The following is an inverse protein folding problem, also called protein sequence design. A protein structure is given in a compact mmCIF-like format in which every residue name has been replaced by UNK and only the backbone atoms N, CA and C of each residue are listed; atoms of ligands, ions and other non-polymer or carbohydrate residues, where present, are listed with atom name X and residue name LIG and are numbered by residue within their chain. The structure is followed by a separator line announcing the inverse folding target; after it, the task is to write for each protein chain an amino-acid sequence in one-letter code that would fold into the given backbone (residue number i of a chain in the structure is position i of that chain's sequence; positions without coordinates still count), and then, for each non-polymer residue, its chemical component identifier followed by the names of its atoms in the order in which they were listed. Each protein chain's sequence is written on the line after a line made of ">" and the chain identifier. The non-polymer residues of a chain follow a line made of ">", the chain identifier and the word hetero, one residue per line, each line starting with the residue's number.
data_IF_350071735129
#
_entry.id   IF_350071735129
#
_cell.length_a   1.000
_cell.length_b   1.000
_cell.length_c   1.000
_cell.angle_alpha   90.00
_cell.angle_beta   90.00
_cell.angle_gamma   90.00
#
_symmetry.space_group_name_H-M   'P 1'
#
loop_
_entity.id
_entity.type
_entity.pdbx_description
1 polymer ?
#
# COMPACT_ATOMS: atom_id res chain seq x y z
N UNK A 1 -8.14 46.03 68.68
CA UNK A 1 -9.62 46.04 68.42
C UNK A 1 -9.83 45.41 67.57
N UNK A 2 -10.54 44.05 66.83
CA UNK A 2 -10.85 43.07 66.12
C UNK A 2 -9.57 42.62 65.75
N UNK A 3 -9.67 41.45 65.07
CA UNK A 3 -10.68 40.15 65.03
C UNK A 3 -11.04 40.27 63.43
N UNK A 4 -11.50 39.25 62.87
CA UNK A 4 -11.58 37.85 62.59
C UNK A 4 -11.41 37.62 61.14
N UNK A 5 -11.20 36.07 60.35
CA UNK A 5 -10.24 35.01 61.26
C UNK A 5 -10.02 33.94 60.04
N UNK A 6 -9.34 32.91 60.31
CA UNK A 6 -9.10 31.79 58.97
C UNK A 6 -10.21 30.89 58.86
N UNK A 7 -10.41 30.56 57.28
CA UNK A 7 -10.23 28.42 57.36
C UNK A 7 -9.03 28.41 56.27
N UNK A 8 -8.13 27.58 56.16
CA UNK A 8 -8.59 25.65 56.06
C UNK A 8 -9.33 25.22 55.21
N UNK A 9 -8.75 24.00 53.76
CA UNK A 9 -9.15 23.15 53.91
C UNK A 9 -7.89 22.21 53.83
N UNK A 10 -8.12 20.84 54.28
CA UNK A 10 -7.14 19.42 53.80
C UNK A 10 -7.47 18.84 53.07
N UNK A 11 -6.42 17.94 52.32
CA UNK A 11 -7.02 16.44 52.60
C UNK A 11 -5.37 15.84 51.67
N UNK A 12 -4.95 14.59 52.58
CA UNK A 12 -4.01 13.71 52.53
C UNK A 12 -3.86 12.69 53.14
N UNK A 13 -3.94 11.56 52.91
CA UNK A 13 -3.99 10.23 54.16
C UNK A 13 -2.72 9.43 53.81
N UNK A 14 -1.71 9.19 55.45
CA UNK A 14 -0.16 8.57 54.93
C UNK A 14 -0.92 7.03 55.64
N UNK A 15 -0.15 5.76 55.14
CA UNK A 15 -0.29 4.09 55.74
C UNK A 15 0.05 3.92 56.73
N UNK A 16 -0.87 2.82 57.50
CA UNK A 16 -0.29 2.05 58.83
C UNK A 16 -1.50 0.65 58.49
N UNK A 17 -0.84 -0.61 58.61
CA UNK A 17 -0.41 -1.28 59.22
C UNK A 17 -0.79 -2.79 59.67
N UNK A 18 0.13 -3.73 59.24
CA UNK A 18 -0.11 -5.11 59.87
C UNK A 18 -1.25 -6.01 59.99
N UNK A 19 -1.29 -7.29 59.66
CA UNK A 19 -0.87 -8.20 60.83
C UNK A 19 -0.54 -9.77 59.97
N UNK A 20 0.06 -10.22 60.00
CA UNK A 20 0.41 -11.65 60.28
C UNK A 20 0.19 -12.76 59.45
N UNK A 21 1.54 -13.86 59.31
CA UNK A 21 1.48 -15.64 59.16
C UNK A 21 0.81 -16.31 58.20
N UNK A 22 0.83 -17.38 57.94
CA UNK A 22 2.15 -18.68 58.13
C UNK A 22 2.35 -19.68 57.37
N UNK A 23 3.82 -19.75 57.03
CA UNK A 23 4.49 -21.26 56.52
C UNK A 23 4.22 -22.24 56.32
N UNK A 24 4.28 -22.98 54.75
CA UNK A 24 4.75 -23.93 54.63
C UNK A 24 4.64 -23.94 52.96
N UNK A 25 5.83 -24.23 52.41
CA UNK A 25 7.23 -25.18 52.23
C UNK A 25 7.14 -26.95 52.25
N UNK A 26 7.28 -27.25 51.47
CA UNK A 26 7.77 -28.53 51.46
C UNK A 26 8.48 -28.96 49.60
N UNK A 27 10.02 -29.68 49.77
CA UNK A 27 10.60 -29.21 48.30
C UNK A 27 11.34 -30.79 48.85
N UNK A 28 10.98 -31.76 47.58
CA UNK A 28 12.78 -32.78 47.96
C UNK A 28 12.67 -33.49 46.32
N UNK A 29 13.50 -33.92 45.96
CA UNK A 29 13.98 -34.27 44.29
C UNK A 29 14.95 -35.94 44.45
N UNK A 30 14.72 -36.43 43.44
CA UNK A 30 15.89 -37.29 43.13
C UNK A 30 15.31 -39.28 42.85
N UNK A 31 15.82 -39.12 41.48
CA UNK A 31 16.89 -40.29 40.68
C UNK A 31 16.67 -42.04 41.33
N UNK A 32 17.05 -42.60 40.55
CA UNK A 32 16.94 -44.13 40.07
C UNK A 32 15.79 -44.51 39.17
N UNK A 33 15.73 -45.28 38.39
CA UNK A 33 16.71 -46.18 37.77
C UNK A 33 16.34 -47.22 36.55
N UNK A 34 17.51 -47.64 36.02
CA UNK A 34 16.44 -49.13 34.73
C UNK A 34 16.38 -50.46 35.54
N UNK A 35 16.35 -51.51 34.58
CA UNK A 35 16.00 -51.83 33.67
C UNK A 35 14.89 -52.80 32.55
N UNK A 36 14.87 -52.88 31.20
CA UNK A 36 14.14 -53.84 30.80
C UNK A 36 13.57 -55.44 31.53
N UNK A 37 12.43 -55.55 30.71
CA UNK A 37 12.16 -56.73 29.79
C UNK A 37 10.60 -56.57 29.07
N UNK A 38 9.81 -56.86 27.98
CA UNK A 38 10.38 -58.55 27.12
C UNK A 38 9.35 -59.61 27.06
N UNK A 39 8.17 -59.11 25.84
CA UNK A 39 7.41 -59.91 25.56
C UNK A 39 7.16 -59.49 24.12
N UNK A 40 7.14 -60.16 22.97
CA UNK A 40 6.70 -61.17 21.79
C UNK A 40 5.01 -61.33 22.21
N UNK A 41 4.68 -61.47 20.92
CA UNK A 41 4.99 -61.85 19.34
C UNK A 41 3.96 -61.68 18.68
N UNK A 42 3.70 -61.65 17.01
CA UNK A 42 4.36 -62.62 16.05
C UNK A 42 4.26 -62.06 14.91
N UNK A 43 5.27 -61.92 14.15
CA UNK A 43 5.60 -62.38 12.45
C UNK A 43 4.64 -61.98 11.56
N UNK A 44 5.25 -61.51 10.24
CA UNK A 44 4.45 -61.36 9.23
C UNK A 44 5.19 -60.91 8.02
N UNK A 45 6.59 -61.53 7.69
CA UNK A 45 7.46 -60.93 6.81
C UNK A 45 7.35 -61.52 5.50
N UNK A 46 7.34 -61.25 4.16
CA UNK A 46 7.63 -61.30 2.97
C UNK A 46 7.96 -60.28 2.01
N UNK A 47 9.09 -60.70 1.36
CA UNK A 47 9.50 -60.04 0.21
C UNK A 47 10.67 -60.93 -0.81
N UNK A 48 10.69 -60.76 -2.27
CA UNK A 48 10.46 -59.90 -3.40
C UNK A 48 9.70 -60.63 -4.12
N UNK A 49 8.73 -60.26 -5.40
CA UNK A 49 9.12 -60.65 -7.00
C UNK A 49 8.17 -60.03 -7.76
N UNK A 50 8.28 -59.00 -9.15
CA UNK A 50 9.21 -59.53 -10.23
C UNK A 50 8.85 -60.25 -11.41
N UNK A 51 7.72 -59.97 -11.71
CA UNK A 51 7.44 -60.06 -13.10
C UNK A 51 6.63 -58.94 -13.51
N UNK A 52 6.65 -58.01 -14.56
CA UNK A 52 6.48 -57.56 -15.63
C UNK A 52 4.87 -57.72 -16.44
N UNK A 53 4.66 -56.54 -16.97
CA UNK A 53 3.92 -56.73 -18.08
C UNK A 53 2.38 -56.23 -17.91
N UNK A 54 1.95 -55.13 -18.04
CA UNK A 54 0.97 -54.91 -19.28
C UNK A 54 0.53 -53.45 -19.40
N UNK A 55 0.87 -52.73 -19.69
CA UNK A 55 1.49 -51.21 -20.08
C UNK A 55 0.06 -50.41 -20.88
N UNK A 56 -0.87 -50.00 -20.38
CA UNK A 56 -1.96 -49.74 -21.39
C UNK A 56 -1.50 -48.61 -21.81
N UNK A 57 -1.96 -49.13 -23.39
CA UNK A 57 -1.17 -48.26 -24.43
C UNK A 57 -1.66 -47.24 -24.66
N UNK A 58 -0.69 -45.88 -24.63
CA UNK A 58 -0.98 -44.32 -25.03
C UNK A 58 -0.63 -44.49 -26.45
N UNK A 59 -1.56 -44.12 -27.42
CA UNK A 59 -1.49 -43.96 -29.09
C UNK A 59 -0.28 -43.11 -29.26
N UNK A 60 0.76 -43.16 -29.21
CA UNK A 60 1.88 -42.48 -30.36
C UNK A 60 1.76 -42.75 -31.78
N UNK A 61 1.31 -41.31 -31.88
CA UNK A 61 1.27 -40.96 -33.61
C UNK A 61 2.75 -40.80 -34.32
N UNK A 62 2.86 -41.96 -34.94
CA UNK A 62 4.14 -41.36 -35.76
C UNK A 62 4.07 -40.48 -36.61
N UNK A 63 5.76 -39.52 -36.69
CA UNK A 63 5.46 -37.73 -37.81
C UNK A 63 5.43 -38.03 -39.46
N UNK A 64 4.27 -37.85 -39.72
CA UNK A 64 3.73 -37.66 -41.08
C UNK A 64 4.46 -36.28 -41.88
N UNK A 65 5.59 -36.56 -42.59
CA UNK A 65 6.17 -35.04 -43.07
C UNK A 65 5.58 -35.38 -44.32
N UNK A 66 5.92 -33.78 -45.18
CA UNK A 66 5.95 -33.50 -46.02
C UNK A 66 4.47 -33.10 -46.60
N UNK A 67 3.58 -32.43 -46.33
CA UNK A 67 2.65 -31.70 -47.18
C UNK A 67 2.55 -30.21 -47.05
N UNK A 68 3.46 -29.79 -47.85
CA UNK A 68 3.33 -27.99 -47.40
C UNK A 68 2.54 -27.36 -48.75
N UNK A 69 0.89 -26.82 -48.51
CA UNK A 69 0.02 -26.27 -49.91
C UNK A 69 -0.12 -25.21 -49.40
N UNK A 70 -0.11 -24.01 -50.09
CA UNK A 70 -0.14 -22.25 -50.19
C UNK A 70 -1.25 -21.79 -49.66
N UNK A 71 -0.82 -21.24 -48.47
CA UNK A 71 -2.11 -20.35 -48.01
C UNK A 71 -2.08 -18.94 -49.21
N UNK A 72 -2.82 -18.88 -49.89
CA UNK A 72 -2.80 -17.50 -50.98
C UNK A 72 -3.24 -16.08 -49.91
N UNK A 73 -1.81 -15.50 -49.93
CA UNK A 73 -2.31 -13.41 -49.25
C UNK A 73 -3.30 -13.54 -49.99
N UNK A 74 -4.55 -13.39 -50.02
CA UNK A 74 -5.72 -12.82 -50.75
C UNK A 74 -5.73 -11.18 -50.06
N UNK A 75 -5.46 -10.24 -51.10
CA UNK A 75 -5.57 -8.91 -50.99
C UNK A 75 -6.27 -8.54 -50.46
N UNK A 76 -6.59 -7.72 -49.49
CA UNK A 76 -7.61 -7.19 -48.79
C UNK A 76 -7.76 -5.57 -49.55
N UNK A 77 -8.99 -5.66 -50.38
CA UNK A 77 -9.28 -4.64 -51.26
C UNK A 77 -9.58 -3.30 -50.14
N UNK A 78 -8.39 -2.51 -50.29
CA UNK A 78 -8.93 -1.06 -50.07
C UNK A 78 -10.43 -0.86 -50.01
N UNK A 79 -11.27 -0.87 -51.18
CA UNK A 79 -12.48 -0.60 -51.27
C UNK A 79 -13.71 -0.94 -50.71
N UNK A 80 -13.54 -2.73 -50.53
CA UNK A 80 -14.28 -3.72 -49.64
C UNK A 80 -14.37 -2.85 -48.26
N UNK A 81 -12.96 -2.60 -47.49
CA UNK A 81 -12.58 -2.01 -46.13
C UNK A 81 -13.29 -0.64 -46.19
N UNK A 82 -12.99 0.63 -47.31
CA UNK A 82 -13.94 1.73 -47.07
C UNK A 82 -15.41 1.38 -47.63
N UNK A 83 -15.55 0.41 -47.86
CA UNK A 83 -17.31 -0.22 -47.70
C UNK A 83 -17.86 -0.45 -46.85
N UNK A 84 -16.90 -1.18 -45.81
CA UNK A 84 -17.43 -1.79 -44.84
C UNK A 84 -17.73 -0.09 -43.70
N UNK A 85 -16.70 0.71 -43.99
CA UNK A 85 -16.36 2.08 -42.76
C UNK A 85 -17.83 2.50 -43.03
N UNK A 86 -17.88 3.27 -44.01
CA UNK A 86 -19.62 3.60 -44.80
C UNK A 86 -20.58 3.49 -44.17
N UNK A 87 -20.44 2.11 -43.71
CA UNK A 87 -22.03 1.19 -43.43
C UNK A 87 -21.92 1.71 -41.98
N UNK A 88 -21.37 1.74 -41.04
CA UNK A 88 -21.00 2.22 -39.95
C UNK A 88 -20.81 3.14 -38.76
N UNK A 89 -20.89 4.00 -39.54
CA UNK A 89 -21.03 5.48 -38.56
C UNK A 89 -22.34 6.28 -38.44
N UNK A 90 -23.22 6.92 -37.66
CA UNK A 90 -24.10 7.54 -37.49
C UNK A 90 -23.57 8.93 -37.80
N UNK A 91 -23.65 9.93 -38.51
CA UNK A 91 -23.97 11.30 -38.55
C UNK A 91 -22.86 11.82 -37.66
N UNK A 92 -21.44 12.03 -38.00
CA UNK A 92 -20.88 12.97 -37.71
C UNK A 92 -21.22 14.62 -37.81
N UNK A 93 -20.96 15.12 -36.77
CA UNK A 93 -21.31 16.44 -36.65
C UNK A 93 -20.02 17.26 -37.90
N UNK A 94 -20.42 18.05 -38.45
CA UNK A 94 -19.60 19.00 -39.54
C UNK A 94 -18.40 19.36 -38.87
N UNK A 95 -17.39 19.15 -38.66
CA UNK A 95 -16.15 20.42 -38.63
C UNK A 95 -16.19 21.01 -40.07
N UNK A 96 -16.01 22.51 -39.47
CA UNK A 96 -15.56 23.85 -40.38
C UNK A 96 -14.51 23.15 -40.67
N UNK A 97 -13.76 23.00 -41.89
CA UNK A 97 -12.24 23.31 -42.28
C UNK A 97 -11.72 24.89 -42.04
N UNK A 98 -10.67 24.63 -41.66
CA UNK A 98 -10.26 25.95 -41.05
C UNK A 98 -9.29 26.27 -42.31
N UNK A 99 -9.58 27.59 -42.67
CA UNK A 99 -9.08 28.19 -43.88
C UNK A 99 -7.69 28.53 -43.31
N UNK A 100 -6.29 28.68 -43.71
CA UNK A 100 -5.28 29.53 -43.36
C UNK A 100 -5.17 30.70 -43.47
N UNK A 101 -6.16 31.33 -44.58
CA UNK A 101 -5.76 32.48 -44.85
C UNK A 101 -6.15 33.96 -44.50
N UNK A 102 -6.80 33.60 -43.23
CA UNK A 102 -7.78 34.72 -42.42
C UNK A 102 -7.31 34.63 -41.26
N UNK A 103 -5.87 35.03 -40.56
CA UNK A 103 -5.66 35.09 -39.69
C UNK A 103 -5.27 36.86 -39.35
N UNK A 104 -5.71 37.61 -38.41
CA UNK A 104 -5.28 38.97 -38.24
C UNK A 104 -4.13 39.02 -37.59
N UNK A 105 -3.08 39.63 -38.59
CA UNK A 105 -1.69 40.49 -37.95
C UNK A 105 -1.61 40.89 -36.74
N UNK A 106 -1.12 40.38 -35.67
CA UNK A 106 -0.70 40.65 -34.93
C UNK A 106 0.01 42.27 -34.36
N UNK A 107 -0.87 43.83 -34.15
CA UNK A 107 -0.14 44.78 -34.47
C UNK A 107 1.13 44.84 -33.63
N UNK A 108 2.26 45.25 -33.52
CA UNK A 108 3.36 45.85 -32.86
C UNK A 108 3.28 46.81 -31.95
N UNK A 109 3.11 46.28 -30.82
CA UNK A 109 2.30 47.36 -29.28
C UNK A 109 3.72 48.01 -28.86
N UNK A 110 3.84 49.08 -29.02
CA UNK A 110 5.13 50.22 -28.80
C UNK A 110 4.95 50.20 -27.34
N UNK A 111 6.37 50.46 -26.70
CA UNK A 111 5.92 50.46 -25.30
C UNK A 111 6.43 52.47 -24.59
N UNK A 112 5.20 52.87 -24.51
CA UNK A 112 5.36 54.29 -23.73
C UNK A 112 4.29 54.19 -22.58
N UNK A 113 4.19 55.14 -21.92
CA UNK A 113 3.12 55.81 -21.01
C UNK A 113 3.08 55.10 -19.42
N UNK A 114 3.69 54.68 -18.73
CA UNK A 114 2.94 54.46 -17.42
C UNK A 114 2.16 55.38 -16.12
N UNK A 115 1.10 54.60 -15.61
CA UNK A 115 0.34 56.20 -14.91
C UNK A 115 0.94 55.17 -13.35
N UNK A 116 1.14 56.23 -12.76
CA UNK A 116 1.18 56.15 -10.87
C UNK A 116 1.50 55.26 -9.86
N UNK A 117 2.23 55.10 -9.27
CA UNK A 117 2.48 53.85 -7.77
C UNK A 117 1.66 54.29 -7.21
N UNK A 118 0.53 53.03 -6.57
CA UNK A 118 0.22 53.20 -5.30
C UNK A 118 0.04 51.75 -5.06
N UNK A 119 0.58 50.76 -4.45
CA UNK A 119 0.49 49.30 -3.74
C UNK A 119 1.55 48.92 -3.65
N UNK A 120 1.99 48.65 -2.33
CA UNK A 120 2.56 47.59 -1.64
C UNK A 120 2.04 46.71 -1.53
N UNK A 121 1.93 45.53 -2.92
CA UNK A 121 1.46 44.22 -3.14
C UNK A 121 2.86 43.60 -3.97
N UNK A 122 3.06 42.53 -3.07
CA UNK A 122 4.22 41.92 -4.46
C UNK A 122 3.09 40.67 -5.06
N UNK A 123 3.27 40.30 -6.55
CA UNK A 123 2.52 39.56 -7.36
C UNK A 123 3.57 38.71 -7.07
N UNK A 124 3.23 37.40 -6.01
CA UNK A 124 3.81 36.44 -6.10
C UNK A 124 2.78 35.18 -6.99
N UNK A 125 2.98 35.63 -8.04
CA UNK A 125 2.23 34.19 -9.02
C UNK A 125 2.62 33.17 -8.21
N UNK A 126 2.19 31.97 -7.85
CA UNK A 126 2.31 30.50 -7.51
C UNK A 126 2.83 30.10 -8.51
N UNK A 127 4.06 29.21 -8.50
CA UNK A 127 4.34 28.03 -9.29
C UNK A 127 3.25 27.02 -8.83
N UNK A 128 2.89 26.23 -9.92
CA UNK A 128 2.03 25.09 -9.80
C UNK A 128 2.36 24.06 -9.41
N UNK A 129 2.72 23.69 -7.88
CA UNK A 129 2.51 22.31 -6.79
C UNK A 129 3.27 22.72 -5.90
N UNK A 130 4.23 24.44 -5.89
CA UNK A 130 5.07 24.78 -4.69
C UNK A 130 4.31 24.63 -3.16
N UNK A 131 4.95 23.39 -2.42
CA UNK A 131 4.66 23.60 -1.33
C UNK A 131 4.78 24.56 -0.40
N UNK A 132 3.22 25.45 0.06
CA UNK A 132 3.40 26.25 1.11
C UNK A 132 3.36 26.42 2.68
N UNK A 133 4.70 26.91 2.56
CA UNK A 133 5.25 26.96 4.03
C UNK A 133 4.33 27.41 5.51
N UNK A 134 3.54 26.48 6.07
CA UNK A 134 2.47 26.78 6.86
C UNK A 134 3.07 26.06 8.00
N UNK A 135 2.77 26.77 9.48
CA UNK A 135 2.86 26.23 10.96
C UNK A 135 1.88 25.24 11.32
N UNK A 136 2.71 23.80 11.16
CA UNK A 136 1.69 22.69 11.14
C UNK A 136 2.12 22.09 12.97
N UNK A 137 0.90 21.18 12.88
CA UNK A 137 0.70 20.67 14.23
C UNK A 137 2.24 19.67 14.66
N UNK A 138 2.51 20.16 15.92
CA UNK A 138 3.22 19.26 16.54
C UNK A 138 3.71 18.24 15.99
N UNK A 139 4.75 17.22 15.09
CA UNK A 139 5.19 16.04 14.64
C UNK A 139 4.99 15.44 13.04
N UNK A 140 3.82 16.57 12.59
CA UNK A 140 3.50 16.68 11.31
C UNK A 140 4.97 17.66 10.44
N UNK A 141 4.95 17.24 9.32
CA UNK A 141 6.12 17.39 8.47
C UNK A 141 5.34 18.55 7.28
N UNK A 142 3.98 17.46 6.73
CA UNK A 142 3.39 17.87 5.06
C UNK A 142 2.08 18.03 5.55
N UNK A 143 0.82 18.24 4.84
CA UNK A 143 -0.24 18.24 4.64
C UNK A 143 -0.58 18.55 3.27
N UNK A 144 -1.68 17.67 3.14
CA UNK A 144 -2.37 17.27 1.89
C UNK A 144 -3.96 17.83 1.58
N UNK A 145 -4.18 18.75 1.34
CA UNK A 145 -5.68 19.52 1.20
C UNK A 145 -6.48 19.08 2.37
N UNK A 146 -5.04 19.36 4.22
CA UNK A 146 -5.84 19.08 5.30
C UNK A 146 -4.67 17.35 5.99
N UNK A 147 -5.20 16.80 5.58
CA UNK A 147 -5.09 15.35 5.59
C UNK A 147 -3.44 15.09 6.07
N UNK A 148 -2.87 14.61 7.19
CA UNK A 148 -1.26 15.41 7.93
C UNK A 148 -0.34 13.97 7.50
N UNK A 149 0.68 14.47 7.28
CA UNK A 149 1.68 13.07 7.56
C UNK A 149 2.47 13.73 8.49
N UNK A 150 3.23 12.74 9.36
CA UNK A 150 3.65 12.73 10.20
C UNK A 150 5.54 12.78 9.88
N UNK A 151 6.21 12.95 10.89
CA UNK A 151 7.76 12.57 10.67
C UNK A 151 8.28 11.05 11.25
N UNK A 152 7.16 10.71 12.09
CA UNK A 152 7.59 8.97 11.93
C UNK A 152 6.86 8.30 11.08
N UNK A 153 5.86 8.32 10.50
CA UNK A 153 5.42 7.67 9.27
C UNK A 153 6.80 8.36 8.17
N UNK A 154 7.27 9.35 7.95
CA UNK A 154 7.95 9.49 7.04
C UNK A 154 9.32 8.93 7.00
N UNK A 155 10.21 8.91 8.91
CA UNK A 155 11.32 8.68 8.87
C UNK A 155 11.23 7.02 9.04
N UNK A 156 10.17 6.25 9.41
CA UNK A 156 9.81 4.42 9.76
C UNK A 156 9.75 4.28 8.44
N UNK A 157 9.17 4.86 7.27
CA UNK A 157 9.08 4.63 6.05
C UNK A 157 10.99 4.52 5.17
N UNK A 158 11.18 5.82 5.25
CA UNK A 158 12.60 5.76 5.18
C UNK A 158 14.02 5.21 5.80
N UNK A 159 13.56 4.58 6.77
CA UNK A 159 14.82 3.50 7.51
C UNK A 159 14.18 2.37 6.50
N UNK A 160 13.01 2.07 6.39
CA UNK A 160 12.49 0.34 5.78
C UNK A 160 13.33 0.38 4.20
N UNK A 161 13.05 1.43 3.73
CA UNK A 161 14.15 2.00 2.50
C UNK A 161 15.53 1.96 2.09
N UNK A 162 16.30 2.29 3.36
CA UNK A 162 17.31 1.72 3.45
C UNK A 162 17.86 0.49 4.42
N UNK A 163 16.77 0.23 4.56
CA UNK A 163 17.76 -1.63 4.66
C UNK A 163 17.55 -2.30 3.33
N UNK A 164 17.68 -2.25 2.41
CA UNK A 164 17.52 -2.77 1.26
C UNK A 164 18.52 -2.11 0.00
N UNK A 165 18.23 -1.30 -0.02
CA UNK A 165 18.42 -0.72 -1.19
C UNK A 165 19.63 0.69 -1.21
N UNK A 166 20.55 0.81 -1.93
CA UNK A 166 21.66 1.69 -1.80
C UNK A 166 21.08 3.31 -1.94
N UNK A 167 21.56 3.78 -1.65
CA UNK A 167 21.13 5.50 -1.86
C UNK A 167 21.63 6.47 -0.62
N UNK A 168 20.92 7.17 -0.57
CA UNK A 168 21.18 9.02 0.75
C UNK A 168 19.94 8.99 1.30
N UNK A 169 20.38 9.26 2.62
CA UNK A 169 19.01 9.46 3.13
C UNK A 169 17.92 10.46 2.86
N UNK A 170 18.50 11.39 1.90
CA UNK A 170 17.61 12.47 1.76
C UNK A 170 16.57 11.70 0.46
N UNK A 171 17.39 10.96 -0.69
CA UNK A 171 16.74 9.59 -1.14
C UNK A 171 15.67 9.10 -0.80
N UNK A 172 15.40 8.37 0.59
CA UNK A 172 14.65 7.93 0.77
C UNK A 172 13.98 8.31 1.40
N UNK A 173 14.02 9.52 2.02
CA UNK A 173 13.09 10.36 2.69
C UNK A 173 12.01 11.15 1.75
N UNK A 174 12.89 11.26 0.62
CA UNK A 174 12.04 12.09 -0.59
C UNK A 174 10.90 11.17 -1.33
N UNK A 175 11.74 9.90 -1.18
CA UNK A 175 11.09 8.42 -1.78
C UNK A 175 9.49 8.58 -0.74
N UNK A 176 9.95 8.33 0.80
CA UNK A 176 8.67 8.12 1.40
C UNK A 176 7.65 9.10 1.51
N UNK A 177 8.06 10.60 1.34
CA UNK A 177 7.00 11.58 0.96
C UNK A 177 5.85 11.45 0.03
N UNK A 178 7.36 10.91 -1.12
CA UNK A 178 6.42 10.65 -2.17
C UNK A 178 5.00 10.25 -2.09
N UNK A 179 5.05 8.30 -1.76
CA UNK A 179 4.39 7.83 -1.23
C UNK A 179 2.91 8.26 -0.52
N UNK A 180 3.65 8.71 0.85
CA UNK A 180 2.74 9.09 1.69
C UNK A 180 1.91 10.21 1.36
N UNK A 181 2.49 11.25 -0.06
CA UNK A 181 1.85 12.73 -0.42
C UNK A 181 0.76 11.85 -1.30
N UNK A 182 1.16 11.30 -1.91
CA UNK A 182 0.05 10.17 -2.82
C UNK A 182 -1.28 9.90 -2.02
N UNK A 183 -1.07 9.07 -1.26
CA UNK A 183 -1.81 8.34 -0.12
C UNK A 183 -2.69 9.79 0.49
N UNK A 184 -2.23 10.72 1.00
CA UNK A 184 -3.25 11.44 1.54
C UNK A 184 -3.52 12.25 0.67
N UNK A 185 -3.53 12.70 -0.74
CA UNK A 185 -3.99 12.98 -1.90
C UNK A 185 -5.41 12.22 -1.52
N UNK A 186 -5.38 11.12 -1.93
CA UNK A 186 -6.51 10.35 -2.47
C UNK A 186 -7.56 10.06 -0.97
N UNK A 187 -7.16 9.68 0.30
CA UNK A 187 -7.84 9.74 1.59
C UNK A 187 -8.71 11.67 1.20
N UNK A 188 -7.42 12.53 1.04
CA UNK A 188 -8.22 14.00 1.24
C UNK A 188 -9.70 14.03 0.35
N UNK A 189 -9.11 13.42 -0.68
CA UNK A 189 -9.92 14.11 -2.11
C UNK A 189 -11.55 12.96 -2.22
N UNK A 190 -11.35 11.90 -1.48
CA UNK A 190 -12.33 10.74 -0.80
C UNK A 190 -13.32 11.59 0.24
N UNK A 191 -12.83 12.39 0.92
CA UNK A 191 -13.46 12.79 1.88
C UNK A 191 -13.41 11.87 3.47
N UNK A 192 -13.45 12.95 4.48
CA UNK A 192 -12.84 12.77 5.98
C UNK A 192 -14.51 11.52 5.88
N UNK A 193 -15.41 11.82 5.80
CA UNK A 193 -16.43 10.80 6.43
C UNK A 193 -16.13 9.32 5.43
N UNK A 194 -16.11 9.72 3.71
CA UNK A 194 -15.73 8.17 3.42
C UNK A 194 -14.73 7.79 4.03
N UNK A 195 -13.51 8.23 4.36
CA UNK A 195 -11.87 7.70 4.80
C UNK A 195 -12.17 6.65 6.27
N UNK A 196 -13.33 7.64 6.77
CA UNK A 196 -13.32 7.40 8.05
C UNK A 196 -14.43 5.89 8.06
N UNK A 197 -15.41 5.86 7.40
CA UNK A 197 -16.01 4.78 7.04
C UNK A 197 -15.52 3.33 6.87
N UNK A 198 -14.55 3.65 5.22
CA UNK A 198 -13.89 2.58 4.74
C UNK A 198 -12.82 1.85 6.05
N UNK A 199 -12.28 2.88 6.77
CA UNK A 199 -11.33 2.48 7.97
C UNK A 199 -11.93 1.84 8.73
N UNK A 200 -12.95 2.54 9.47
CA UNK A 200 -13.62 1.56 10.13
C UNK A 200 -14.13 -0.22 9.56
N UNK A 201 -14.89 -0.18 8.46
CA UNK A 201 -14.92 -1.33 7.46
C UNK A 201 -13.72 -2.54 8.00
N UNK A 202 -13.02 -1.84 7.29
CA UNK A 202 -11.97 -3.12 7.27
C UNK A 202 -10.92 -3.20 8.57
N UNK A 203 -11.23 -2.55 9.73
CA UNK A 203 -11.00 -2.35 10.95
C UNK A 203 -11.71 -3.62 11.26
N UNK A 204 -13.23 -3.82 11.12
CA UNK A 204 -14.03 -4.93 11.57
C UNK A 204 -13.56 -5.70 10.98
N UNK A 205 -12.57 -6.05 9.87
CA UNK A 205 -12.69 -7.38 8.83
C UNK A 205 -11.31 -7.90 9.86
N UNK A 206 -10.16 -6.62 10.05
CA UNK A 206 -9.04 -6.96 10.85
C UNK A 206 -9.00 -7.45 12.08
N UNK A 207 -9.88 -7.07 12.83
CA UNK A 207 -10.13 -7.65 14.41
C UNK A 207 -10.45 -9.00 13.97
N UNK A 208 -11.52 -9.20 13.27
CA UNK A 208 -12.36 -10.68 13.05
C UNK A 208 -10.96 -11.42 12.81
N UNK A 209 -10.05 -11.20 11.70
CA UNK A 209 -9.01 -11.75 11.46
C UNK A 209 -7.31 -12.14 12.03
N UNK A 210 -7.19 -11.37 13.35
CA UNK A 210 -6.45 -10.99 14.21
C UNK A 210 -6.84 -12.25 15.58
N UNK A 211 -8.12 -13.02 15.75
CA UNK A 211 -8.31 -13.75 16.83
C UNK A 211 -7.54 -15.10 16.23
N UNK A 212 -7.27 -16.09 17.63
CA UNK A 212 -6.40 -17.44 17.23
C UNK A 212 -6.64 -17.87 16.16
N UNK A 213 -8.38 -18.57 16.49
CA UNK A 213 -9.16 -19.22 15.72
C UNK A 213 -9.50 -19.11 14.34
N UNK A 214 -9.00 -17.56 13.63
CA UNK A 214 -10.11 -16.84 12.45
C UNK A 214 -9.24 -17.53 11.01
N UNK A 215 -9.80 -18.13 10.53
CA UNK A 215 -10.05 -18.14 8.74
C UNK A 215 -9.57 -17.00 8.23
N UNK A 216 -8.62 -16.34 8.14
CA UNK A 216 -7.80 -15.51 7.30
C UNK A 216 -8.36 -15.43 5.88
N UNK A 217 -8.22 -17.19 4.94
CA UNK A 217 -8.27 -17.11 3.82
C UNK A 217 -10.22 -17.40 3.63
N UNK A 218 -11.19 -17.37 4.26
CA UNK A 218 -12.48 -17.22 4.77
C UNK A 218 -12.81 -15.41 4.46
N UNK A 219 -12.07 -15.02 5.36
CA UNK A 219 -12.40 -13.56 5.32
C UNK A 219 -11.75 -12.98 4.43
N UNK A 220 -10.69 -13.06 3.48
CA UNK A 220 -9.72 -12.75 2.18
C UNK A 220 -10.82 -13.03 0.86
N UNK A 221 -11.94 -14.19 1.35
CA UNK A 221 -12.57 -14.37 -0.05
C UNK A 221 -14.11 -13.89 0.21
N UNK A 222 -14.99 -13.03 1.99
CA UNK A 222 -15.71 -12.95 1.77
C UNK A 222 -15.79 -11.38 1.39
N UNK A 223 -14.55 -10.49 1.33
CA UNK A 223 -14.26 -9.19 2.12
C UNK A 223 -13.02 -8.44 1.39
N UNK A 224 -11.99 -9.18 0.42
CA UNK A 224 -10.73 -8.68 -0.39
C UNK A 224 -11.55 -8.30 -1.72
N UNK A 225 -10.91 -7.06 -2.28
CA UNK A 225 -11.33 -6.77 -3.64
C UNK A 225 -10.36 -6.66 -4.33
N UNK A 226 -9.31 -7.65 -3.81
CA UNK A 226 -7.88 -8.16 -4.88
C UNK A 226 -8.56 -9.43 -5.57
N UNK A 227 -7.93 -9.56 -6.79
CA UNK A 227 -7.82 -11.25 -7.33
C UNK A 227 -7.49 -12.24 -7.03
N UNK A 228 -6.80 -11.67 -5.49
CA UNK A 228 -6.18 -12.85 -4.98
C UNK A 228 -7.37 -13.37 -3.59
N UNK A 229 -8.13 -12.70 -3.86
CA UNK A 229 -9.51 -12.96 -2.49
C UNK A 229 -9.66 -14.61 -2.75
N UNK A 230 -9.88 -14.97 -4.06
CA UNK A 230 -10.43 -16.68 -5.02
C UNK A 230 -9.77 -17.22 -3.88
N UNK A 231 -7.97 -17.21 -3.83
CA UNK A 231 -7.12 -18.14 -2.87
C UNK A 231 -6.97 -17.82 -2.04
N UNK A 232 -8.03 -17.06 -1.01
CA UNK A 232 -7.92 -17.09 0.06
C UNK A 232 -6.91 -15.36 0.62
N UNK A 233 -6.46 -14.74 -0.07
CA UNK A 233 -5.70 -13.47 -0.31
C UNK A 233 -4.24 -13.86 -0.62
N UNK A 234 -3.85 -14.87 -0.57
CA UNK A 234 -2.89 -15.34 -1.22
C UNK A 234 -2.13 -14.54 -2.14
N UNK A 235 -0.55 -13.99 -1.92
CA UNK A 235 0.50 -13.37 -3.14
C UNK A 235 1.06 -14.10 -3.68
N UNK A 236 1.64 -15.73 -2.72
CA UNK A 236 2.38 -16.38 -2.72
C UNK A 236 3.80 -15.96 -2.35
N UNK A 237 5.04 -16.05 -2.91
CA UNK A 237 6.20 -15.59 -2.21
C UNK A 237 6.37 -13.95 -3.60
N UNK A 238 7.18 -13.19 -2.30
CA UNK A 238 7.25 -11.90 -3.44
C UNK A 238 8.59 -10.46 -2.33
N UNK A 239 9.48 -10.12 -3.20
CA UNK A 239 10.82 -9.75 -2.69
C UNK A 239 10.09 -7.95 -2.48
N UNK A 240 11.10 -7.16 -1.67
CA UNK A 240 10.54 -6.51 -1.20
C UNK A 240 10.71 -5.14 -2.74
N UNK A 241 11.56 -5.52 -3.86
CA UNK A 241 10.27 -4.43 -4.80
C UNK A 241 9.42 -4.85 -5.33
N UNK A 242 8.58 -6.15 -5.13
CA UNK A 242 7.67 -6.51 -6.05
C UNK A 242 6.62 -6.19 -5.62
N UNK A 243 6.37 -4.83 -4.74
CA UNK A 243 4.72 -4.32 -4.13
C UNK A 243 5.31 -2.80 -4.10
N UNK A 244 4.09 -2.20 -3.31
CA UNK A 244 4.45 -0.92 -3.19
C UNK A 244 4.72 -0.93 -1.84
N UNK A 245 5.84 -0.02 -2.11
CA UNK A 245 6.79 0.18 -0.46
C UNK A 245 5.96 0.44 0.96
N UNK A 246 4.69 1.00 1.29
CA UNK A 246 3.82 0.68 2.35
C UNK A 246 3.88 -0.71 2.79
N UNK A 247 3.27 -1.23 1.44
CA UNK A 247 2.83 -2.65 1.32
C UNK A 247 3.92 -3.68 2.12
N UNK A 248 5.37 -3.80 1.54
CA UNK A 248 6.38 -4.15 1.45
C UNK A 248 6.75 -3.97 2.97
N UNK A 249 6.73 -2.92 3.71
CA UNK A 249 6.88 -2.37 4.92
C UNK A 249 6.50 -3.33 5.87
N UNK A 250 5.24 -3.36 5.82
CA UNK A 250 4.50 -3.75 6.38
C UNK A 250 5.04 -5.65 6.79
N UNK A 251 4.66 -6.48 5.73
CA UNK A 251 4.74 -7.84 5.12
C UNK A 251 6.76 -8.17 5.54
N UNK A 252 7.07 -7.44 5.54
CA UNK A 252 9.18 -7.27 5.76
C UNK A 252 8.76 -7.36 7.68
N UNK A 253 8.22 -6.55 8.16
CA UNK A 253 8.09 -5.79 9.60
C UNK A 253 7.93 -7.34 9.92
N UNK A 254 6.47 -7.79 10.09
CA UNK A 254 6.13 -8.62 10.59
C UNK A 254 6.37 -9.75 10.85
N UNK A 255 6.06 -10.71 12.43
CA UNK A 255 6.69 -11.78 12.17
C UNK A 255 5.67 -13.01 11.56
N UNK A 256 6.15 -14.15 11.10
CA UNK A 256 5.42 -14.80 10.71
C UNK A 256 4.27 -15.84 11.62
N UNK A 257 2.87 -15.40 10.57
CA UNK A 257 1.33 -15.77 12.11
C UNK A 257 0.78 -14.63 11.90
N UNK A 258 1.59 -13.65 11.96
CA UNK A 258 0.75 -12.97 12.83
C UNK A 258 0.55 -11.85 11.39
N UNK A 259 -1.24 -11.26 12.06
CA UNK A 259 -1.75 -10.06 11.13
C UNK A 259 -1.25 -8.91 11.54
N UNK A 260 -1.82 -7.76 10.19
CA UNK A 260 -1.12 -6.45 10.40
C UNK A 260 -2.05 -5.81 11.03
N UNK A 261 -1.87 -4.49 11.67
CA UNK A 261 -2.79 -3.23 11.87
C UNK A 261 -3.45 -3.20 10.18
N UNK A 262 -4.97 -2.30 10.45
CA UNK A 262 -4.65 -1.75 8.92
C UNK A 262 -3.84 -0.41 8.05
N UNK A 263 -3.48 -0.40 7.56
CA UNK A 263 -2.41 0.60 6.40
C UNK A 263 -3.08 1.13 4.95
N UNK A 264 -2.63 1.96 4.86
CA UNK A 264 -3.09 2.40 3.51
C UNK A 264 -1.80 2.33 2.18
N UNK A 265 -2.61 2.25 1.15
CA UNK A 265 -2.18 2.59 -0.36
C UNK A 265 -2.51 3.39 -1.50
N UNK A 266 -1.96 3.26 -2.35
CA UNK A 266 -2.79 4.27 -3.63
C UNK A 266 -4.00 3.58 -4.66
N UNK A 267 -4.14 1.92 -3.17
CA UNK A 267 -5.24 1.00 -4.30
C UNK A 267 -6.53 1.77 -3.15
N UNK A 268 -5.91 1.69 -1.89
CA UNK A 268 -6.82 1.73 -0.76
C UNK A 268 -6.60 1.53 0.53
N UNK A 269 -7.35 0.72 1.69
CA UNK A 269 -6.78 -0.04 2.63
C UNK A 269 -6.57 -1.56 3.05
N UNK A 270 -5.16 -2.13 3.45
CA UNK A 270 -4.71 -3.53 3.71
C UNK A 270 -4.89 -3.77 5.00
N UNK A 271 -5.00 -5.29 4.90
CA UNK A 271 -4.27 -5.51 6.16
C UNK A 271 -3.65 -7.07 5.49
N UNK A 272 -2.48 -7.65 6.33
CA UNK A 272 -2.22 -8.75 5.60
C UNK A 272 -1.80 -9.85 6.79
N UNK A 273 -1.75 -11.24 6.43
CA UNK A 273 -1.03 -11.84 7.45
C UNK A 273 0.30 -12.49 6.65
N UNK A 274 1.12 -12.54 7.20
CA UNK A 274 2.53 -13.18 7.15
C UNK A 274 2.36 -14.91 7.26
N UNK A 275 2.73 -15.44 5.95
CA UNK A 275 2.56 -16.92 5.69
C UNK A 275 4.07 -17.59 6.07
N UNK A 276 4.71 -16.79 5.73
CA UNK A 276 6.48 -17.22 6.04
C UNK A 276 7.41 -16.31 5.28
N UNK A 277 8.51 -16.45 5.86
CA UNK A 277 9.53 -15.63 5.19
C UNK A 277 10.75 -16.52 4.91
N UNK A 278 11.84 -15.90 3.89
CA UNK A 278 12.90 -16.99 3.10
C UNK A 278 13.72 -15.61 3.36
N UNK A 279 14.96 -15.73 3.14
CA UNK A 279 16.22 -14.91 3.52
C UNK A 279 17.16 -15.23 2.64
N UNK A 280 17.26 -14.28 1.84
CA UNK A 280 17.77 -13.58 0.55
C UNK A 280 19.67 -14.39 0.83
N UNK A 281 20.76 -14.31 -0.20
CA UNK A 281 22.23 -13.77 0.09
C UNK A 281 22.44 -12.45 0.63
N UNK A 282 21.45 -11.05 0.22
CA UNK A 282 21.47 -9.92 0.29
C UNK A 282 20.08 -9.65 1.17
N UNK A 283 19.97 -8.92 2.13
CA UNK A 283 18.21 -8.00 2.28
C UNK A 283 17.41 -7.68 0.99
N UNK A 284 17.74 -7.62 -0.39
CA UNK A 284 17.35 -7.17 -1.31
C UNK A 284 16.58 -8.07 -1.68
N UNK A 285 16.98 -9.55 -1.97
CA UNK A 285 16.46 -10.76 -2.19
C UNK A 285 15.90 -11.78 -1.06
N UNK A 286 15.54 -10.80 -0.04
CA UNK A 286 14.57 -11.30 1.34
C UNK A 286 13.20 -11.81 0.27
N UNK A 287 12.85 -12.31 0.56
CA UNK A 287 11.09 -12.49 0.19
C UNK A 287 10.29 -13.07 1.29
N UNK A 288 8.82 -12.61 0.99
CA UNK A 288 7.79 -13.04 2.16
C UNK A 288 6.84 -13.78 1.45
N UNK A 289 6.31 -14.80 1.83
CA UNK A 289 4.71 -15.20 2.00
C UNK A 289 3.44 -14.53 2.41
N UNK A 290 3.02 -13.74 2.12
CA UNK A 290 1.62 -13.26 3.16
C UNK A 290 0.49 -13.49 1.56
N UNK A 291 -0.81 -13.95 3.00
CA UNK A 291 -2.26 -13.62 2.28
C UNK A 291 -2.53 -11.98 2.63
N UNK A 292 -3.19 -11.45 2.02
CA UNK A 292 -3.92 -9.92 2.10
C UNK A 292 -5.46 -10.20 1.95
N UNK A 293 -5.66 -8.72 2.60
CA UNK A 293 -7.23 -8.31 2.32
C UNK A 293 -6.78 -6.85 1.62
N UNK A 294 -7.78 -6.51 0.51
CA UNK A 294 -7.59 -5.15 0.34
C UNK A 294 -9.23 -4.43 -0.09
N UNK A 295 -9.62 -3.67 0.91
CA UNK A 295 -10.79 -2.74 0.43
C UNK A 295 -10.33 -1.21 -0.61
N UNK A 296 -10.76 -1.43 -1.61
CA UNK A 296 -10.31 -0.03 -2.52
C UNK A 296 -11.14 0.90 -2.32
N UNK A 297 -10.31 2.19 -2.20
CA UNK A 297 -10.97 3.07 -3.04
C UNK A 297 -11.83 3.97 -3.40
N UNK A 298 -11.80 3.21 -4.86
CA UNK A 298 -12.92 3.23 -5.45
C UNK A 298 -12.28 1.76 -6.74
N UNK A 299 -13.66 0.68 -6.82
CA UNK A 299 -13.29 -0.18 -7.83
C UNK A 299 -12.78 -0.10 -8.93
N UNK A 300 -12.79 1.07 -9.15
CA UNK A 300 -12.43 1.56 -11.08
C UNK A 300 -10.79 1.81 -10.94
N UNK A 301 -10.28 2.09 -9.53
CA UNK A 301 -9.35 3.42 -9.00
C UNK A 301 -9.25 4.52 -10.39
N UNK A 302 -10.44 5.21 -10.79
CA UNK A 302 -10.20 6.02 -11.48
C UNK A 302 -10.33 7.55 -10.50
N UNK A 303 -10.61 7.29 -9.12
CA UNK A 303 -10.60 8.86 -8.26
C UNK A 303 -9.04 8.57 -7.91
N UNK A 304 -8.69 7.21 -7.75
CA UNK A 304 -7.03 7.45 -6.55
C UNK A 304 -5.96 7.92 -7.68
N UNK A 305 -6.16 7.60 -9.53
CA UNK A 305 -5.80 8.45 -10.71
C UNK A 305 -6.30 10.09 -10.77
N UNK A 306 -7.40 10.45 -10.53
CA UNK A 306 -8.01 11.63 -10.48
C UNK A 306 -7.03 12.18 -9.03
N UNK A 307 -7.36 12.27 -7.98
CA UNK A 307 -7.16 13.09 -7.26
C UNK A 307 -5.23 12.89 -6.88
N UNK A 308 -4.36 11.75 -7.72
CA UNK A 308 -2.95 11.70 -7.91
C UNK A 308 -2.82 12.89 -8.97
N UNK A 309 -4.10 12.73 -9.95
CA UNK A 309 -3.47 14.02 -11.13
C UNK A 309 -4.02 15.71 -10.91
N UNK A 310 -4.65 15.87 -9.58
CA UNK A 310 -4.73 16.68 -8.90
C UNK A 310 -3.64 17.55 -8.24
N UNK A 311 -3.05 16.26 -7.54
CA UNK A 311 -1.63 16.56 -6.89
C UNK A 311 -0.99 17.19 -7.99
N UNK A 312 -0.15 16.55 -9.04
CA UNK A 312 0.36 16.34 -9.84
C UNK A 312 0.37 17.69 -10.81
N UNK A 313 -1.43 18.06 -10.84
CA UNK A 313 -1.23 19.81 -11.39
C UNK A 313 -1.44 20.63 -10.51
N UNK A 314 -1.23 20.74 -9.44
CA UNK A 314 -0.92 21.88 -8.63
C UNK A 314 -2.40 22.28 -7.70
N UNK A 315 -3.36 21.30 -8.13
CA UNK A 315 -4.87 21.95 -7.65
C UNK A 315 -4.85 20.95 -6.25
N UNK A 316 -4.20 20.17 -5.68
CA UNK A 316 -4.33 20.37 -3.96
C UNK A 316 -3.65 21.42 -3.55
N UNK A 317 -4.24 21.65 -2.41
CA UNK A 317 -3.40 22.33 -0.82
C UNK A 317 -2.45 21.40 -0.38
N UNK A 318 -0.65 21.86 -0.67
CA UNK A 318 0.14 21.19 -0.02
C UNK A 318 0.82 21.92 0.71
N UNK A 319 0.89 21.25 2.19
CA UNK A 319 1.54 22.93 2.80
C UNK A 319 2.59 21.63 3.42
N UNK A 320 3.60 22.05 3.80
CA UNK A 320 4.80 21.65 4.49
C UNK A 320 5.66 22.73 6.01
N UNK A 321 6.11 21.66 6.91
CA UNK A 321 6.29 23.19 8.15
C UNK A 321 7.78 23.46 8.31
N UNK A 322 8.51 23.77 7.26
CA UNK A 322 9.94 24.27 7.15
C UNK A 322 10.61 24.36 6.07
N UNK A 323 11.30 24.83 5.50
CA UNK A 323 12.34 24.82 4.54
C UNK A 323 13.51 23.75 4.24
N UNK A 324 13.48 22.92 5.48
CA UNK A 324 14.51 21.72 5.12
C UNK A 324 13.52 20.28 5.23
N UNK A 325 12.21 20.48 5.34
CA UNK A 325 11.26 19.72 5.28
C UNK A 325 11.11 19.90 3.22
N UNK A 326 11.13 21.14 3.03
CA UNK A 326 10.37 21.86 1.43
C UNK A 326 11.94 21.23 0.79
N UNK A 327 12.98 20.83 1.13
CA UNK A 327 14.24 20.69 0.40
C UNK A 327 14.30 18.93 -0.36
N UNK A 328 13.17 18.61 1.15
CA UNK A 328 13.33 16.50 0.72
C UNK A 328 11.84 16.75 -0.10
N UNK A 329 11.30 17.22 -0.74
CA UNK A 329 9.74 16.88 -1.02
C UNK A 329 10.52 16.46 -2.61
N UNK A 330 9.66 15.41 -3.29
CA UNK A 330 9.37 15.39 -4.57
C UNK A 330 9.74 16.43 -5.19
N UNK A 331 10.32 16.29 -6.98
CA UNK A 331 10.65 16.88 -7.60
C UNK A 331 9.72 18.00 -8.26
N UNK A 332 8.30 17.63 -8.03
CA UNK A 332 7.27 18.65 -8.53
C UNK A 332 6.55 19.10 -7.62
N UNK A 333 6.79 19.23 -6.45
CA UNK A 333 6.40 19.91 -5.31
C UNK A 333 7.42 21.41 -4.09
N UNK A 334 8.59 21.56 -5.00
CA UNK A 334 9.25 22.36 -4.51
C UNK A 334 10.21 23.42 -5.16
#
# INVERSE_FOLDING_TARGET
>A
MRSTDCPDRSNRPEPMSTFFRTTRLIATSCLFGLPCTLAHAQDGSATPGSDQGESVEAAVVEPTKDAAQDVPSSKIDAKDVEARLKMRTPKFRKVKIFDPATQPQPQPVTPTDAPGDTGKGKPTARLFGDAEKQDLPAGVVVTVDGAQITETEVTDLAKYLASYQGGTPDTYVSTALDQLIGIRAIEAGLGSEKVTALRKQIGEWQAAAAKPDADFAAIAKEHSQCPSSAQGGDLGQFGRQSMVVPFAQQAFSLPVGQVSPVFATNFGYHFLKVTGKQKGATPAEDQVRASHVLLMFDKSQMKANEFTTRLMSGKADVAVRDDEWRQKLPPYLR
#
